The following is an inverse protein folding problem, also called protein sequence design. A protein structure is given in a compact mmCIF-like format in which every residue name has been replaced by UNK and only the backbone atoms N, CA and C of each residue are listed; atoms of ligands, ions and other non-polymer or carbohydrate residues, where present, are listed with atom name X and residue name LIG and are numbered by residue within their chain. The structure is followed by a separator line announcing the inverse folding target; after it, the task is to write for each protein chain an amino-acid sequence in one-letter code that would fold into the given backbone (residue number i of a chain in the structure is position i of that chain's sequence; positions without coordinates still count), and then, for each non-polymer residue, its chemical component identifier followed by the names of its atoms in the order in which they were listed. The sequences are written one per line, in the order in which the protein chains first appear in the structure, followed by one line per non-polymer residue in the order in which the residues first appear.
data_IF_390244526193
#
_entry.id   IF_390244526193
#
_cell.length_a   1.000
_cell.length_b   1.000
_cell.length_c   1.000
_cell.angle_alpha   90.00
_cell.angle_beta   90.00
_cell.angle_gamma   90.00
#
_symmetry.space_group_name_H-M   'P 1'
#
loop_
_entity.id
_entity.type
_entity.pdbx_description
1 polymer ?
#
# COMPACT_ATOMS: atom_id res chain seq x y z
N UNK A 1 2.84 -13.52 24.16
CA UNK A 1 1.75 -14.24 23.58
C UNK A 1 0.83 -13.10 22.68
N UNK A 2 -0.04 -11.88 22.94
CA UNK A 2 -0.99 -11.08 21.83
C UNK A 2 0.32 -10.60 21.32
N UNK A 3 1.44 -9.94 21.83
CA UNK A 3 2.63 -9.38 21.40
C UNK A 3 3.51 -9.95 19.71
N UNK A 4 3.51 -11.00 20.37
CA UNK A 4 3.60 -12.07 18.74
C UNK A 4 3.08 -12.24 17.78
N UNK A 5 1.77 -12.47 18.27
CA UNK A 5 0.54 -12.76 17.66
C UNK A 5 0.76 -11.49 16.32
N UNK A 6 -0.12 -10.26 17.23
CA UNK A 6 0.66 -9.35 16.34
C UNK A 6 1.73 -8.93 15.46
N UNK A 7 2.47 -9.27 15.82
CA UNK A 7 4.03 -9.06 14.83
C UNK A 7 3.88 -10.47 13.58
N UNK A 8 3.15 -11.49 13.56
CA UNK A 8 2.96 -12.44 12.99
C UNK A 8 1.65 -11.84 11.65
N UNK A 9 0.79 -11.70 12.15
CA UNK A 9 -0.32 -10.73 11.63
C UNK A 9 -0.02 -10.13 11.24
N UNK A 10 1.31 -8.59 10.98
CA UNK A 10 1.89 -7.35 10.81
C UNK A 10 2.44 -7.71 9.30
N UNK A 11 3.43 -8.98 9.81
CA UNK A 11 4.52 -9.68 8.73
C UNK A 11 3.66 -10.80 7.29
N UNK A 12 2.12 -11.04 7.90
CA UNK A 12 1.21 -11.65 7.08
C UNK A 12 1.10 -11.18 6.28
N UNK A 13 0.88 -10.00 6.80
CA UNK A 13 0.21 -8.66 5.70
C UNK A 13 1.06 -8.13 4.61
N UNK A 14 2.03 -7.49 5.10
CA UNK A 14 3.38 -7.39 4.22
C UNK A 14 3.66 -8.35 3.17
N UNK A 15 3.84 -9.69 3.77
CA UNK A 15 4.23 -10.96 2.71
C UNK A 15 3.27 -10.88 1.22
N UNK A 16 2.12 -9.85 1.77
CA UNK A 16 0.90 -9.97 0.95
C UNK A 16 1.30 -8.75 -0.21
N UNK A 17 1.66 -7.72 0.57
CA UNK A 17 1.64 -6.41 -0.52
C UNK A 17 2.88 -5.99 -1.25
N UNK A 18 3.81 -7.11 -1.10
CA UNK A 18 5.14 -6.65 -1.53
C UNK A 18 5.15 -7.42 -2.91
N UNK A 19 4.27 -8.76 -3.15
CA UNK A 19 4.38 -9.37 -4.03
C UNK A 19 3.31 -8.45 -5.37
N UNK A 20 1.90 -8.14 -4.55
CA UNK A 20 1.04 -7.10 -5.17
C UNK A 20 1.57 -6.39 -6.15
N UNK A 21 2.37 -5.26 -5.33
CA UNK A 21 3.79 -4.10 -5.97
C UNK A 21 4.30 -4.99 -7.18
N UNK A 22 4.66 -5.57 -6.62
CA UNK A 22 5.63 -5.92 -7.92
C UNK A 22 5.35 -6.91 -8.87
N UNK A 23 4.25 -7.52 -8.77
CA UNK A 23 3.24 -7.39 -9.77
C UNK A 23 2.99 -6.21 -11.06
N UNK A 24 2.45 -5.44 -10.23
CA UNK A 24 2.02 -4.34 -10.75
C UNK A 24 2.77 -3.38 -11.68
N UNK A 25 4.08 -3.82 -10.74
CA UNK A 25 5.45 -3.19 -11.48
C UNK A 25 6.00 -3.75 -12.87
N UNK A 26 5.77 -5.24 -12.70
CA UNK A 26 5.81 -5.96 -14.07
C UNK A 26 4.94 -6.01 -15.08
N UNK A 27 3.77 -5.11 -14.73
CA UNK A 27 2.86 -4.61 -15.88
C UNK A 27 1.77 -6.06 -16.21
N UNK A 28 1.32 -5.82 -16.90
CA UNK A 28 0.16 -6.92 -17.33
C UNK A 28 -1.32 -6.90 -18.18
N UNK A 29 -2.00 -7.67 -18.74
CA UNK A 29 -3.35 -7.25 -19.14
C UNK A 29 -4.44 -5.94 -18.33
N UNK A 30 -4.73 -5.26 -19.05
CA UNK A 30 -5.52 -4.08 -18.01
C UNK A 30 -6.83 -4.54 -16.68
N UNK A 31 -7.27 -5.92 -17.12
CA UNK A 31 -8.19 -6.50 -16.09
C UNK A 31 -7.56 -7.04 -14.67
N UNK A 32 -6.40 -7.57 -15.19
CA UNK A 32 -5.30 -8.16 -14.17
C UNK A 32 -4.65 -7.01 -13.40
N UNK A 33 -3.96 -6.09 -14.26
CA UNK A 33 -3.85 -5.04 -13.54
C UNK A 33 -4.60 -4.15 -12.05
N UNK A 34 -6.31 -3.90 -13.05
CA UNK A 34 -7.43 -3.67 -11.86
C UNK A 34 -7.47 -4.57 -10.72
N UNK A 35 -7.38 -5.48 -10.80
CA UNK A 35 -7.45 -6.79 -9.96
C UNK A 35 -6.78 -6.43 -8.69
N UNK A 36 -4.83 -6.68 -9.12
CA UNK A 36 -4.05 -6.19 -8.29
C UNK A 36 -4.07 -4.99 -7.42
N UNK A 37 -4.73 -3.81 -8.34
CA UNK A 37 -4.95 -2.58 -7.65
C UNK A 37 -6.00 -2.94 -6.36
N UNK A 38 -7.02 -3.20 -6.68
CA UNK A 38 -7.82 -3.58 -5.38
C UNK A 38 -7.46 -4.33 -4.68
N UNK A 39 -6.98 -5.91 -4.96
CA UNK A 39 -6.01 -6.56 -3.93
C UNK A 39 -5.35 -5.36 -3.12
N UNK A 40 -3.86 -4.67 -4.07
CA UNK A 40 -3.47 -3.63 -2.98
C UNK A 40 -3.89 -2.91 -1.78
N UNK A 41 -5.53 -1.99 -2.12
CA UNK A 41 -6.28 -1.42 -1.89
C UNK A 41 -6.22 -2.08 -0.62
N UNK A 42 -6.97 -3.13 -0.57
CA UNK A 42 -7.86 -4.25 0.60
C UNK A 42 -6.15 -4.57 1.69
N UNK A 43 -5.09 -4.84 0.97
CA UNK A 43 -3.74 -5.00 2.08
C UNK A 43 -3.82 -3.76 2.72
N UNK A 44 -3.36 -3.42 1.79
CA UNK A 44 -2.71 -1.83 3.03
C UNK A 44 -3.83 -1.49 3.80
N UNK A 45 -5.32 -1.57 3.46
CA UNK A 45 -6.21 -0.93 4.55
C UNK A 45 -6.55 -1.78 5.88
N UNK A 46 -5.98 -3.21 5.47
CA UNK A 46 -5.82 -4.36 6.22
C UNK A 46 -4.91 -4.34 7.43
N UNK A 47 -3.72 -3.52 6.83
CA UNK A 47 -1.95 -3.64 7.75
C UNK A 47 -2.09 -2.26 8.46
N UNK A 48 -2.33 -0.96 7.96
CA UNK A 48 -2.55 0.44 8.80
C UNK A 48 -3.56 0.62 9.67
N UNK A 49 -4.33 -0.10 10.20
CA UNK A 49 -5.30 -0.50 11.17
C UNK A 49 -4.60 -1.28 12.15
N UNK A 50 -3.36 -2.37 12.12
CA UNK A 50 -3.16 -2.39 13.11
C UNK A 50 -1.45 -1.70 13.53
N UNK A 51 -1.55 -0.55 13.10
CA UNK A 51 -0.50 0.34 13.80
C UNK A 51 -1.13 1.57 14.51
N UNK A 52 -0.45 2.59 15.33
CA UNK A 52 -0.70 3.81 16.11
C UNK A 52 -1.36 4.44 14.68
N UNK A 53 -1.73 5.73 15.52
CA UNK A 53 -1.87 6.54 14.30
C UNK A 53 -0.26 7.19 14.25
N UNK A 54 -0.62 7.51 12.82
CA UNK A 54 1.14 7.70 12.28
C UNK A 54 0.98 8.62 10.76
N UNK A 55 0.83 9.64 11.02
CA UNK A 55 0.77 10.64 9.84
C UNK A 55 1.40 10.31 8.58
N UNK A 56 2.91 9.95 8.76
CA UNK A 56 3.93 9.61 8.03
C UNK A 56 3.84 7.67 7.21
N UNK A 57 3.09 7.11 8.20
CA UNK A 57 2.70 5.46 7.36
C UNK A 57 1.68 6.13 6.57
N UNK A 58 0.32 6.77 7.09
CA UNK A 58 -0.57 7.21 6.66
C UNK A 58 0.01 7.77 5.26
N UNK A 59 0.70 9.07 5.09
CA UNK A 59 1.25 9.99 3.60
C UNK A 59 1.43 8.30 2.58
N UNK A 60 2.56 8.20 3.34
CA UNK A 60 3.64 6.52 2.73
C UNK A 60 2.46 5.55 2.18
N UNK A 61 1.18 5.22 3.11
CA UNK A 61 0.25 4.62 2.67
C UNK A 61 -0.36 4.68 1.04
N UNK A 62 -0.88 6.01 1.06
CA UNK A 62 -1.57 7.11 0.00
C UNK A 62 -0.86 6.91 -1.03
N UNK A 63 0.53 7.52 -1.02
CA UNK A 63 1.61 7.31 -2.02
C UNK A 63 1.91 6.43 -2.57
N UNK A 64 1.89 5.27 -2.14
CA UNK A 64 2.03 3.95 -2.63
C UNK A 64 1.30 3.44 -3.36
N UNK A 65 -0.07 3.67 -2.70
CA UNK A 65 -1.52 3.24 -3.80
C UNK A 65 -1.52 4.23 -4.72
N UNK A 66 -1.50 5.45 -5.03
CA UNK A 66 -1.59 6.58 -6.06
C UNK A 66 -0.13 6.03 -7.37
N UNK A 67 0.98 5.78 -6.78
CA UNK A 67 1.96 5.21 -7.24
C UNK A 67 1.37 3.98 -8.47
N UNK A 68 0.93 3.07 -7.80
CA UNK A 68 0.55 1.83 -8.35
C UNK A 68 -0.91 2.24 -9.26
N UNK A 69 -1.89 2.74 -9.02
CA UNK A 69 -2.81 3.52 -9.58
C UNK A 69 -2.53 4.01 -10.77
N UNK A 70 -1.20 5.02 -10.65
CA UNK A 70 -0.87 5.63 -12.23
C UNK A 70 -0.11 4.88 -13.31
N UNK A 71 0.46 3.81 -12.65
CA UNK A 71 1.02 2.99 -13.11
C UNK A 71 0.11 1.48 -14.12
N UNK A 72 -1.20 1.42 -13.11
CA UNK A 72 -2.60 0.55 -13.88
C UNK A 72 -2.89 1.60 -14.95
N UNK A 73 -3.63 3.18 -14.90
CA UNK A 73 -4.03 4.11 -15.35
C UNK A 73 -3.33 4.14 -16.87
N UNK A 74 -2.51 3.66 -17.02
CA UNK A 74 -1.37 3.89 -18.08
C UNK A 74 -1.98 4.05 -19.31
N UNK A 75 -2.93 4.73 -19.46
CA UNK A 75 -3.87 4.59 -20.96
C UNK A 75 -4.18 6.24 -21.19
N UNK A 76 -3.05 7.31 -21.08
CA UNK A 76 -3.41 8.40 -21.60
C UNK A 76 -2.10 9.00 -22.24
N UNK A 77 -2.38 9.41 -23.54
CA UNK A 77 -1.34 9.74 -24.75
C UNK A 77 -0.37 11.34 -24.20
N UNK A 78 -0.89 11.57 -22.86
CA UNK A 78 -0.14 12.71 -21.77
C UNK A 78 0.35 11.99 -20.75
N UNK A 79 0.56 10.29 -20.36
CA UNK A 79 0.90 10.12 -19.16
C UNK A 79 2.39 10.24 -19.59
N UNK A 80 3.04 10.10 -17.57
CA UNK A 80 4.57 10.48 -17.61
C UNK A 80 5.05 8.80 -18.66
N UNK A 81 6.18 8.84 -19.36
CA UNK A 81 7.01 7.72 -19.99
C UNK A 81 6.57 6.27 -18.79
N UNK A 82 6.03 4.81 -18.89
CA UNK A 82 5.98 4.14 -18.07
C UNK A 82 7.44 4.16 -17.38
N UNK A 83 8.38 4.18 -17.24
CA UNK A 83 9.66 3.96 -16.75
C UNK A 83 9.78 4.95 -15.80
N UNK A 84 9.10 6.15 -15.83
CA UNK A 84 9.35 6.77 -14.84
C UNK A 84 8.02 6.58 -13.79
N UNK A 85 6.89 6.31 -14.02
CA UNK A 85 5.88 5.74 -13.40
C UNK A 85 6.64 4.93 -12.19
N UNK A 86 6.93 3.37 -13.09
CA UNK A 86 7.82 1.92 -12.33
C UNK A 86 8.76 2.93 -11.29
N UNK A 87 9.75 4.04 -11.70
CA UNK A 87 10.74 4.36 -10.94
C UNK A 87 9.63 4.99 -9.33
N UNK A 88 8.56 5.45 -9.92
CA UNK A 88 7.80 6.24 -8.83
C UNK A 88 7.50 5.48 -7.59
N UNK A 89 6.55 4.19 -8.12
CA UNK A 89 6.08 3.32 -7.83
C UNK A 89 7.21 2.20 -6.90
N UNK A 90 8.70 1.94 -7.21
CA UNK A 90 9.73 1.82 -6.37
C UNK A 90 9.91 2.57 -5.05
N UNK A 91 10.38 3.89 -5.38
CA UNK A 91 10.47 5.08 -4.77
C UNK A 91 9.69 4.83 -3.25
N UNK A 92 8.04 4.97 -3.57
CA UNK A 92 6.87 5.03 -3.03
C UNK A 92 7.09 4.05 -1.84
N UNK A 93 7.63 2.41 -2.51
CA UNK A 93 7.48 0.94 -2.26
C UNK A 93 9.02 1.53 -0.96
N UNK A 94 9.73 1.57 -1.02
CA UNK A 94 10.63 2.02 -0.16
C UNK A 94 10.66 2.67 1.00
N UNK A 95 10.18 4.17 0.80
CA UNK A 95 9.84 4.87 1.83
C UNK A 95 8.64 4.50 2.73
N UNK A 96 7.77 3.73 1.98
CA UNK A 96 6.62 2.70 2.69
C UNK A 96 7.59 2.02 3.81
N UNK A 97 7.84 1.28 3.15
CA UNK A 97 8.61 -0.18 4.03
C UNK A 97 9.71 0.82 5.08
N UNK A 98 10.07 2.07 4.99
CA UNK A 98 11.10 2.69 6.00
C UNK A 98 10.09 3.21 6.96
N UNK A 99 8.51 3.60 6.41
CA UNK A 99 7.60 3.62 7.52
C UNK A 99 7.02 2.65 8.18
N UNK A 100 7.08 2.06 7.75
CA UNK A 100 6.64 0.24 8.79
C UNK A 100 7.74 0.28 9.61
N UNK A 101 9.00 -0.09 9.42
CA UNK A 101 9.83 -0.14 10.34
C UNK A 101 9.72 0.90 11.80
N UNK A 102 9.47 1.99 11.30
CA UNK A 102 9.18 2.80 12.36
C UNK A 102 7.88 3.10 13.40
N UNK A 103 7.20 2.29 12.45
CA UNK A 103 6.04 3.00 13.09
C UNK A 103 5.16 1.92 14.37
N UNK A 104 4.49 2.38 15.11
CA UNK A 104 4.22 1.19 16.37
C UNK A 104 2.88 0.88 16.08
N UNK A 105 3.15 -0.61 16.87
CA UNK A 105 2.32 -1.40 16.64
C UNK A 105 0.95 -1.19 17.38
N UNK A 106 -0.07 -0.95 17.13
CA UNK A 106 -0.76 -0.88 17.98
C UNK A 106 -1.90 -2.54 19.09
N UNK A 107 -1.51 -2.35 19.99
CA UNK A 107 -1.59 -3.62 21.26
C UNK A 107 -2.91 -3.29 21.73
N UNK A 108 -3.51 -2.57 21.20
CA UNK A 108 -5.44 -2.52 21.89
C UNK A 108 -5.80 -2.51 20.16
N UNK A 109 -7.10 -2.90 20.76
CA UNK A 109 -8.49 -3.79 19.77
C UNK A 109 -8.45 -2.51 19.12
N UNK A 110 -8.65 -2.80 17.64
CA UNK A 110 -8.95 -1.70 16.48
C UNK A 110 -10.32 -1.28 16.31
N UNK A 111 -10.30 -0.03 16.68
CA UNK A 111 -10.98 1.05 16.34
C UNK A 111 -10.97 2.06 15.19
N UNK A 112 -10.35 2.00 14.17
CA UNK A 112 -9.80 2.58 13.44
C UNK A 112 -10.15 2.44 12.20
N UNK A 113 -11.89 2.48 12.29
CA UNK A 113 -12.94 2.20 10.98
C UNK A 113 -12.73 3.32 10.29
N UNK A 114 -12.36 4.68 10.72
CA UNK A 114 -12.27 6.31 10.05
C UNK A 114 -11.07 5.60 8.68
N UNK A 115 -9.95 5.01 9.41
CA UNK A 115 -8.97 4.97 8.31
C UNK A 115 -8.73 4.26 7.47
N UNK A 116 -9.82 3.32 7.11
CA UNK A 116 -9.54 2.69 5.68
C UNK A 116 -10.70 3.53 4.61
N UNK A 117 -11.76 4.82 5.15
CA UNK A 117 -12.25 5.32 4.13
C UNK A 117 -11.14 6.31 3.82
N UNK A 118 -10.62 7.22 4.68
CA UNK A 118 -9.65 8.42 4.10
C UNK A 118 -8.56 8.15 3.14
N UNK A 119 -8.08 7.31 3.24
CA UNK A 119 -6.46 7.28 3.17
C UNK A 119 -7.12 6.76 1.39
N UNK A 120 -7.73 6.27 0.69
CA UNK A 120 -7.71 6.31 -0.44
C UNK A 120 -9.22 6.81 -1.37
N UNK A 121 -9.58 8.18 -0.36
CA UNK A 121 -10.48 9.04 -1.40
C UNK A 121 -10.13 10.09 -2.77
N UNK A 122 -8.75 10.09 -2.42
CA UNK A 122 -8.09 10.98 -3.41
C UNK A 122 -7.15 10.47 -4.63
N UNK A 123 -7.31 8.94 -4.80
CA UNK A 123 -6.22 8.01 -5.40
C UNK A 123 -7.01 7.22 -6.53
#
# INVERSE_FOLDING_TARGET
MAELRLTDTIEEKLALISPTVKAIEFGGELPYLRELQTLLRQHLASLVVLFERDPGLDAATTDLYAAAAAVVNDTARASQPFARKRRLLKEAQVRFQERIATARPNGRRVCAAWRQNELFLAA
#
